data_IF_747966788549
#
_entry.id   IF_747966788549
#
_cell.length_a   1.000
_cell.length_b   1.000
_cell.length_c   1.000
_cell.angle_alpha   90.00
_cell.angle_beta   90.00
_cell.angle_gamma   90.00
#
_symmetry.space_group_name_H-M   'P 1'
#
loop_
_entity.id
_entity.type
_entity.pdbx_description
1 polymer ?
#
# COMPACT_ATOMS: atom_id res chain seq x y z
N UNK A 1 9.44 -9.57 -14.93
CA UNK A 1 8.17 -8.80 -14.53
C UNK A 1 6.66 -8.50 -15.25
N UNK A 2 5.49 -9.15 -14.92
CA UNK A 2 4.36 -9.06 -15.67
C UNK A 2 4.55 -7.71 -16.43
N UNK A 3 3.94 -7.84 -17.77
CA UNK A 3 3.73 -7.03 -18.76
C UNK A 3 2.17 -6.31 -18.00
N UNK A 4 2.11 -4.94 -18.57
CA UNK A 4 0.71 -3.90 -17.87
C UNK A 4 -0.27 -4.86 -18.54
N UNK A 5 0.04 -5.78 -20.05
CA UNK A 5 -1.06 -6.16 -20.36
C UNK A 5 -1.70 -7.38 -19.74
N UNK A 6 -0.79 -8.08 -19.03
CA UNK A 6 -0.95 -9.53 -18.46
C UNK A 6 -0.97 -8.94 -16.67
N UNK A 7 -0.89 -8.10 -16.47
CA UNK A 7 -1.44 -7.27 -15.02
C UNK A 7 -2.91 -7.24 -15.05
N UNK A 8 -3.44 -6.70 -16.22
CA UNK A 8 -5.01 -6.04 -16.51
C UNK A 8 -5.90 -7.33 -16.61
N UNK A 9 -5.11 -8.12 -17.22
CA UNK A 9 -6.18 -9.74 -17.71
C UNK A 9 -6.33 -10.33 -16.06
N UNK A 10 -5.14 -10.74 -15.29
CA UNK A 10 -5.08 -11.39 -14.60
C UNK A 10 -5.85 -10.72 -13.52
N UNK A 11 -5.93 -9.05 -13.40
CA UNK A 11 -6.69 -8.34 -12.59
C UNK A 11 -8.43 -8.69 -12.70
N UNK A 12 -8.66 -8.64 -13.92
CA UNK A 12 -10.38 -8.77 -14.81
C UNK A 12 -10.37 -10.35 -14.25
N UNK A 13 -9.76 -11.17 -14.53
CA UNK A 13 -10.07 -13.17 -14.04
C UNK A 13 -10.07 -12.96 -12.39
N UNK A 14 -9.41 -11.78 -11.58
CA UNK A 14 -9.66 -11.57 -10.35
C UNK A 14 -11.04 -11.13 -9.70
N UNK A 15 -11.21 -10.44 -10.39
CA UNK A 15 -12.71 -9.51 -10.08
C UNK A 15 -13.68 -10.56 -10.45
N UNK A 16 -13.80 -10.99 -11.58
CA UNK A 16 -14.87 -11.94 -12.12
C UNK A 16 -15.14 -13.18 -11.40
N UNK A 17 -13.91 -13.53 -10.54
CA UNK A 17 -13.80 -14.87 -9.75
C UNK A 17 -14.77 -14.32 -8.52
N UNK A 18 -14.14 -13.12 -7.64
CA UNK A 18 -14.43 -12.76 -6.54
C UNK A 18 -15.99 -12.06 -6.81
N UNK A 19 -16.19 -11.17 -7.79
CA UNK A 19 -17.79 -10.18 -7.86
C UNK A 19 -18.34 -10.95 -8.67
N UNK A 20 -18.35 -12.41 -9.69
CA UNK A 20 -19.17 -12.53 -10.31
C UNK A 20 -18.89 -11.54 -11.73
N UNK A 21 -19.27 -12.05 -12.84
CA UNK A 21 -19.34 -10.66 -14.41
C UNK A 21 -19.79 -10.10 -14.14
N UNK A 22 -21.09 -9.78 -13.70
CA UNK A 22 -22.17 -8.27 -13.84
C UNK A 22 -21.56 -7.63 -13.22
N UNK A 23 -21.11 -8.03 -11.42
CA UNK A 23 -20.62 -6.99 -10.48
C UNK A 23 -18.86 -6.79 -10.78
N UNK A 24 -18.32 -7.35 -11.61
CA UNK A 24 -17.01 -6.60 -11.97
C UNK A 24 -17.00 -6.15 -13.12
N UNK A 25 -18.05 -6.16 -14.04
CA UNK A 25 -18.19 -4.95 -14.97
C UNK A 25 -18.99 -3.38 -14.67
N UNK A 26 -19.63 -3.62 -13.43
CA UNK A 26 -20.14 -2.62 -12.88
C UNK A 26 -18.88 -1.89 -11.65
N UNK A 27 -18.32 -3.00 -11.26
CA UNK A 27 -16.80 -2.28 -10.41
C UNK A 27 -16.05 -1.51 -11.45
N UNK A 28 -15.66 -2.04 -12.35
CA UNK A 28 -14.67 -1.23 -13.81
C UNK A 28 -15.37 0.35 -13.92
N UNK A 29 -16.47 -0.01 -14.08
CA UNK A 29 -17.45 1.44 -14.81
C UNK A 29 -17.68 2.34 -13.93
N UNK A 30 -17.72 1.80 -12.03
CA UNK A 30 -17.29 2.65 -11.37
C UNK A 30 -15.74 3.42 -11.22
N UNK A 31 -14.86 2.91 -10.96
CA UNK A 31 -13.67 2.83 -10.76
C UNK A 31 -13.26 3.81 -12.39
N UNK A 32 -13.91 3.39 -13.21
CA UNK A 32 -13.54 4.84 -14.28
C UNK A 32 -14.61 6.41 -13.87
N UNK A 33 -15.58 6.14 -13.71
CA UNK A 33 -16.29 7.23 -13.55
C UNK A 33 -15.93 8.25 -12.35
N UNK A 34 -15.75 7.35 -11.54
CA UNK A 34 -15.07 8.47 -10.31
C UNK A 34 -14.05 8.27 -9.86
N UNK A 35 -13.13 9.23 -9.66
CA UNK A 35 -11.35 8.72 -8.89
C UNK A 35 -11.39 8.34 -7.53
N UNK A 36 -11.25 6.59 -7.48
CA UNK A 36 -11.11 6.55 -6.46
C UNK A 36 -10.08 6.67 -5.35
N UNK A 37 -10.20 7.19 -3.84
CA UNK A 37 -9.32 7.67 -3.12
C UNK A 37 -9.05 6.63 -2.46
N UNK A 38 -7.87 6.79 -3.19
CA UNK A 38 -6.40 5.41 -2.97
C UNK A 38 -5.83 6.31 -1.20
N UNK A 39 -5.84 7.06 -0.73
CA UNK A 39 -5.41 7.56 0.20
C UNK A 39 -5.96 7.33 1.33
N UNK A 40 -7.48 7.19 1.19
CA UNK A 40 -8.24 6.48 1.77
C UNK A 40 -8.56 5.17 2.26
N UNK A 41 -8.75 4.45 0.75
CA UNK A 41 -8.15 3.36 0.88
C UNK A 41 -6.86 2.29 1.66
N UNK A 42 -6.61 3.12 1.51
CA UNK A 42 -4.75 2.74 1.71
C UNK A 42 -4.90 2.65 3.09
N UNK A 43 -5.31 3.66 4.13
CA UNK A 43 -4.92 4.19 5.39
C UNK A 43 -6.13 3.09 6.18
N UNK A 44 -7.33 2.74 5.50
CA UNK A 44 -8.32 1.47 6.29
C UNK A 44 -7.19 -0.25 5.78
N UNK A 45 -6.28 -0.15 4.74
CA UNK A 45 -5.60 -1.69 4.79
C UNK A 45 -4.96 -1.95 5.92
N UNK A 46 -4.20 -0.99 6.45
CA UNK A 46 -3.40 -1.04 8.13
C UNK A 46 -4.25 -0.72 8.84
N UNK A 47 -5.42 -0.72 9.24
CA UNK A 47 -5.77 -0.60 10.44
C UNK A 47 -5.85 -1.55 11.35
N UNK A 48 -5.05 -2.77 11.07
CA UNK A 48 -4.36 -3.18 12.35
C UNK A 48 -3.21 -2.95 13.15
N UNK A 49 -2.54 -2.27 12.75
CA UNK A 49 -1.60 -1.30 12.82
C UNK A 49 -1.60 0.12 12.89
N UNK A 50 -1.79 0.56 13.75
CA UNK A 50 -2.07 2.61 13.65
C UNK A 50 -0.98 2.81 12.97
N UNK A 51 -1.01 4.07 11.97
CA UNK A 51 -0.09 4.43 11.41
C UNK A 51 0.61 5.31 11.90
N UNK A 52 -0.29 6.19 13.35
CA UNK A 52 1.01 6.19 14.32
C UNK A 52 2.26 5.36 15.28
N UNK A 53 1.70 4.00 15.38
CA UNK A 53 2.86 2.97 15.61
C UNK A 53 3.36 2.74 14.39
N UNK A 54 3.01 2.60 13.68
CA UNK A 54 4.63 1.89 11.86
C UNK A 54 5.14 3.69 12.04
N UNK A 55 4.58 4.56 12.09
CA UNK A 55 5.34 6.10 12.09
C UNK A 55 6.44 6.39 12.90
N UNK A 56 6.06 5.79 14.34
CA UNK A 56 7.25 5.79 15.92
C UNK A 56 8.02 5.10 15.42
N UNK A 57 7.39 3.91 14.94
CA UNK A 57 8.50 2.36 14.72
C UNK A 57 9.95 3.38 13.81
N UNK A 58 9.32 3.58 12.46
CA UNK A 58 10.14 4.23 11.40
C UNK A 58 11.08 5.46 12.15
N UNK A 59 10.16 6.23 12.80
CA UNK A 59 11.05 7.49 13.85
C UNK A 59 12.44 6.65 14.41
N UNK A 60 11.87 5.78 15.53
CA UNK A 60 12.57 4.94 16.42
C UNK A 60 13.74 4.14 15.88
N UNK A 61 13.52 3.54 14.94
CA UNK A 61 14.57 2.87 14.14
C UNK A 61 15.59 3.87 13.21
N UNK A 62 14.96 5.13 13.05
CA UNK A 62 16.00 6.16 12.45
C UNK A 62 17.25 6.82 13.36
N UNK A 63 16.37 7.09 14.54
CA UNK A 63 16.73 7.48 15.63
C UNK A 63 17.69 6.84 16.33
N UNK A 64 17.62 5.60 16.32
CA UNK A 64 18.52 4.30 16.85
C UNK A 64 19.94 4.53 16.26
N UNK A 65 19.49 4.20 14.77
CA UNK A 65 20.41 4.40 13.65
C UNK A 65 22.04 5.74 13.78
N UNK A 66 21.40 6.83 14.21
CA UNK A 66 21.52 8.05 14.31
C UNK A 66 22.67 8.00 15.43
N UNK A 67 21.90 7.19 16.46
CA UNK A 67 22.90 7.75 17.45
C UNK A 67 24.06 6.45 17.86
N UNK A 68 23.87 5.40 16.60
CA UNK A 68 24.88 4.39 16.62
C UNK A 68 26.28 5.04 15.93
N UNK A 69 25.75 5.88 14.55
CA UNK A 69 26.77 6.92 13.77
C UNK A 69 27.47 8.13 14.64
N UNK A 70 26.74 8.29 15.36
CA UNK A 70 27.63 9.37 16.58
C UNK A 70 28.20 9.06 17.02
N UNK A 71 28.08 8.05 17.90
CA UNK A 71 29.07 7.19 18.63
C UNK A 71 30.56 6.81 18.27
N UNK A 72 30.87 6.71 17.09
CA UNK A 72 31.94 6.18 16.29
C UNK A 72 32.98 7.66 15.50
N UNK A 73 32.35 9.04 16.10
CA UNK A 73 33.04 10.08 16.05
C UNK A 73 33.80 10.54 16.89
N UNK A 74 33.59 10.16 18.45
CA UNK A 74 34.00 10.35 19.56
C UNK A 74 35.70 9.86 20.37
N UNK A 75 36.12 8.40 19.41
CA UNK A 75 37.07 7.89 19.61
C UNK A 75 38.10 8.43 18.45
N UNK A 76 38.49 9.59 18.53
CA UNK A 76 39.60 10.15 17.75
C UNK A 76 40.68 10.73 19.29
#
# INVERSE_FOLDING_TARGET
>A
MLTDTEIKLKGIEALINALGKVQAEKFISLILREPFDYTLWQKNLWSDASLEELSQNAMNNYRANKIASEQQDTIG
#
